data_IF_038503482832
#
_entry.id   IF_038503482832
#
_cell.length_a   1.000
_cell.length_b   1.000
_cell.length_c   1.000
_cell.angle_alpha   90.00
_cell.angle_beta   90.00
_cell.angle_gamma   90.00
#
_symmetry.space_group_name_H-M   'P 1'
#
loop_
_entity.id
_entity.type
_entity.pdbx_description
1 polymer ?
#
# COMPACT_ATOMS: atom_id res chain seq x y z
N UNK A 1 -3.72 -9.59 -12.04
CA UNK A 1 -2.95 -8.41 -11.62
C UNK A 1 -1.49 -8.05 -12.05
N UNK A 2 -1.26 -6.91 -12.63
CA UNK A 2 -0.15 -6.82 -13.43
C UNK A 2 1.68 -6.97 -12.96
N UNK A 3 1.91 -8.15 -13.93
CA UNK A 3 3.38 -8.62 -13.67
C UNK A 3 4.59 -7.43 -14.15
N UNK A 4 5.80 -7.40 -13.30
CA UNK A 4 6.81 -6.76 -13.70
C UNK A 4 7.19 -7.03 -14.26
N UNK A 5 7.97 -6.54 -15.66
CA UNK A 5 9.19 -6.97 -16.14
C UNK A 5 10.45 -6.12 -15.94
N UNK A 6 11.51 -7.00 -16.13
CA UNK A 6 13.10 -6.49 -15.69
C UNK A 6 13.56 -7.06 -17.06
N UNK A 7 14.21 -6.28 -17.78
CA UNK A 7 15.54 -6.66 -18.36
C UNK A 7 16.51 -5.97 -18.36
N UNK A 8 17.56 -6.27 -18.64
CA UNK A 8 19.25 -6.01 -17.94
C UNK A 8 20.31 -6.81 -18.65
N UNK A 9 20.95 -5.92 -19.36
CA UNK A 9 22.50 -6.93 -20.29
C UNK A 9 23.63 -6.96 -19.30
N UNK A 10 24.14 -7.71 -18.90
CA UNK A 10 25.33 -7.93 -18.63
C UNK A 10 26.55 -6.86 -19.74
N UNK A 11 28.12 -6.70 -19.09
CA UNK A 11 28.81 -6.03 -19.48
C UNK A 11 29.62 -7.29 -20.85
N UNK A 12 29.22 -8.40 -20.41
CA UNK A 12 29.58 -9.76 -21.42
C UNK A 12 28.41 -10.17 -22.25
N UNK A 13 27.47 -8.94 -22.73
CA UNK A 13 25.96 -9.36 -23.42
C UNK A 13 25.42 -10.51 -22.69
N UNK A 14 25.20 -10.94 -22.16
CA UNK A 14 24.48 -11.89 -21.55
C UNK A 14 23.14 -10.99 -21.24
N UNK A 15 21.69 -11.39 -21.64
CA UNK A 15 20.84 -10.99 -20.98
C UNK A 15 19.87 -11.43 -20.25
N UNK A 16 19.26 -10.76 -19.52
CA UNK A 16 18.73 -11.28 -18.09
C UNK A 16 17.42 -10.46 -18.21
N UNK A 17 15.80 -11.91 -18.48
CA UNK A 17 14.64 -11.59 -18.59
C UNK A 17 14.77 -11.97 -17.01
N UNK A 18 14.17 -10.88 -16.23
CA UNK A 18 12.98 -11.02 -15.12
C UNK A 18 11.72 -10.90 -15.19
N UNK A 19 10.70 -11.79 -14.87
CA UNK A 19 9.01 -11.43 -14.15
C UNK A 19 8.91 -11.39 -12.83
N UNK A 20 8.20 -10.54 -12.14
CA UNK A 20 7.92 -10.62 -10.82
C UNK A 20 6.36 -10.68 -11.41
N UNK A 21 5.80 -11.57 -10.48
CA UNK A 21 4.42 -12.17 -10.65
C UNK A 21 4.02 -11.87 -8.93
N UNK A 22 2.99 -10.82 -8.44
CA UNK A 22 2.24 -10.95 -7.20
C UNK A 22 0.95 -11.70 -7.03
N UNK A 23 1.56 -13.19 -6.51
CA UNK A 23 -0.14 -13.59 -6.27
C UNK A 23 -1.47 -13.27 -5.49
N UNK A 24 -0.84 -13.16 -4.13
CA UNK A 24 -1.85 -12.94 -3.25
C UNK A 24 -1.42 -11.22 -2.12
N UNK A 25 -2.26 -10.83 -1.73
CA UNK A 25 -1.46 -9.77 -0.94
C UNK A 25 -2.83 -9.28 0.55
N UNK A 26 -2.81 -8.82 1.65
CA UNK A 26 -3.35 -8.60 2.88
C UNK A 26 -2.85 -7.23 3.31
N UNK A 27 -3.86 -6.20 3.53
CA UNK A 27 -3.44 -5.35 4.34
C UNK A 27 -4.65 -4.98 5.70
N UNK A 28 -3.59 -4.26 6.50
CA UNK A 28 -4.13 -4.74 7.72
C UNK A 28 -4.26 -3.65 8.58
N UNK A 29 -4.56 -3.09 9.57
CA UNK A 29 -4.31 -2.03 10.06
C UNK A 29 -5.14 -1.01 10.00
N UNK A 30 -5.94 -0.81 9.21
CA UNK A 30 -6.99 0.45 8.54
C UNK A 30 -8.23 0.82 9.74
N UNK A 31 -8.08 -0.51 10.32
CA UNK A 31 -9.02 -0.27 11.75
C UNK A 31 -8.86 0.51 13.12
N UNK A 32 -7.38 0.71 13.27
CA UNK A 32 -7.10 1.13 14.28
C UNK A 32 -6.92 2.87 13.91
N UNK A 33 -8.36 4.07 13.49
CA UNK A 33 -7.46 4.87 13.57
C UNK A 33 -8.46 5.69 14.96
N UNK A 34 -6.99 6.88 15.20
CA UNK A 34 -7.13 7.37 15.99
C UNK A 34 -7.09 9.15 15.32
N UNK A 35 -8.12 9.51 16.46
CA UNK A 35 -8.50 11.55 15.89
C UNK A 35 -7.42 11.77 16.60
N UNK A 36 -6.83 12.72 16.10
CA UNK A 36 -5.94 13.73 16.64
C UNK A 36 -6.22 14.98 16.89
N UNK A 37 -6.46 15.50 16.33
CA UNK A 37 -7.75 17.01 16.17
C UNK A 37 -8.67 17.37 15.03
N UNK A 38 -9.57 18.34 15.86
CA UNK A 38 -10.74 18.56 15.01
C UNK A 38 -10.74 20.16 14.75
N UNK A 39 -10.71 20.79 13.46
CA UNK A 39 -10.76 21.92 13.77
C UNK A 39 -12.52 22.56 12.97
N UNK A 40 -13.14 23.57 13.17
CA UNK A 40 -14.15 23.78 12.40
C UNK A 40 -13.36 24.72 11.48
N UNK A 41 -13.35 24.34 10.19
CA UNK A 41 -13.28 25.41 9.22
C UNK A 41 -13.83 26.51 8.36
N UNK A 42 -15.70 26.53 8.39
CA UNK A 42 -16.12 27.18 7.76
C UNK A 42 -17.78 26.80 8.19
N UNK A 43 -18.49 28.13 8.41
CA UNK A 43 -19.88 27.90 9.18
C UNK A 43 -20.68 29.10 8.21
N UNK A 44 -21.18 28.35 6.92
CA UNK A 44 -21.47 29.21 6.04
C UNK A 44 -23.02 28.94 6.66
N UNK A 45 -23.95 30.11 6.32
CA UNK A 45 -25.50 30.18 7.31
C UNK A 45 -26.17 28.41 7.43
N UNK A 46 -25.71 28.11 6.36
CA UNK A 46 -26.38 26.52 6.11
C UNK A 46 -25.85 25.31 6.10
N UNK A 47 -24.55 25.50 6.34
CA UNK A 47 -23.32 24.68 6.34
C UNK A 47 -22.37 24.68 7.56
N UNK A 48 -21.90 23.14 7.73
CA UNK A 48 -20.85 23.23 8.96
C UNK A 48 -19.52 22.19 8.36
N UNK A 49 -18.74 23.15 7.92
CA UNK A 49 -17.41 22.33 8.07
C UNK A 49 -16.42 21.54 9.10
N UNK A 50 -16.13 20.22 9.15
CA UNK A 50 -15.72 19.81 9.94
C UNK A 50 -13.96 19.52 9.38
N UNK A 51 -12.85 19.85 10.19
CA UNK A 51 -11.61 19.32 9.67
C UNK A 51 -10.88 18.68 10.66
N UNK A 52 -10.88 17.13 10.32
CA UNK A 52 -10.42 16.02 11.56
C UNK A 52 -8.94 15.66 11.20
N UNK A 53 -7.75 15.95 11.77
CA UNK A 53 -6.37 15.06 11.31
C UNK A 53 -6.64 13.50 11.82
N UNK A 54 -6.37 12.53 11.42
CA UNK A 54 -6.48 11.15 11.98
C UNK A 54 -4.74 10.68 11.65
N UNK A 55 -4.87 9.89 12.03
CA UNK A 55 -3.49 8.95 12.87
C UNK A 55 -3.68 7.83 12.39
N UNK A 56 -3.09 6.59 11.82
CA UNK A 56 -3.11 5.52 11.53
C UNK A 56 -2.05 4.89 11.98
N UNK A 57 -1.79 4.34 13.16
CA UNK A 57 -0.71 3.90 14.27
C UNK A 57 0.41 3.15 13.61
N UNK A 58 -0.39 1.82 12.66
CA UNK A 58 0.56 0.87 12.34
C UNK A 58 -0.31 0.58 10.75
N UNK A 59 0.04 0.43 9.85
CA UNK A 59 -0.69 -0.65 8.46
C UNK A 59 0.67 -1.52 8.51
N UNK A 60 -0.22 -2.78 8.37
CA UNK A 60 0.76 -3.75 7.75
C UNK A 60 0.20 -4.47 6.11
N UNK A 61 0.67 -4.61 5.23
CA UNK A 61 0.92 -4.99 4.36
C UNK A 61 1.73 -6.30 3.80
N UNK A 62 1.07 -7.19 3.79
CA UNK A 62 2.07 -8.23 3.55
C UNK A 62 2.12 -9.46 2.25
N UNK A 63 2.69 -9.98 1.04
CA UNK A 63 2.30 -10.33 -0.20
C UNK A 63 3.06 -11.41 -0.74
N UNK A 64 2.67 -12.52 -0.99
CA UNK A 64 3.27 -13.81 -1.81
C UNK A 64 3.51 -13.40 -2.90
N UNK A 65 4.60 -13.67 -3.92
CA UNK A 65 4.84 -13.53 -5.46
C UNK A 65 6.05 -14.30 -5.23
N UNK A 66 6.43 -14.49 -6.72
CA UNK A 66 7.01 -15.23 -7.77
C UNK A 66 8.13 -14.77 -8.29
N UNK A 67 9.44 -15.00 -8.12
CA UNK A 67 10.41 -14.24 -9.63
C UNK A 67 10.90 -15.28 -10.42
N UNK A 68 10.58 -15.06 -11.13
CA UNK A 68 11.18 -16.42 -12.67
C UNK A 68 12.58 -15.20 -13.58
N UNK A 69 13.32 -16.07 -13.64
CA UNK A 69 14.60 -15.47 -14.63
C UNK A 69 14.86 -16.26 -15.50
N UNK A 70 15.04 -15.73 -16.76
CA UNK A 70 15.78 -16.60 -18.17
C UNK A 70 17.19 -15.62 -18.20
N UNK A 71 18.06 -16.26 -17.76
CA UNK A 71 19.48 -15.89 -18.55
C UNK A 71 19.59 -16.96 -19.73
N UNK A 72 20.51 -16.38 -20.69
CA UNK A 72 20.94 -16.52 -21.57
C UNK A 72 22.28 -15.98 -22.20
N UNK A 73 22.83 -17.08 -22.99
CA UNK A 73 24.05 -16.05 -23.85
C UNK A 73 24.04 -16.54 -25.12
N UNK A 74 24.51 -15.77 -25.98
CA UNK A 74 24.36 -15.81 -27.30
C UNK A 74 24.82 -17.21 -28.16
N UNK A 75 25.60 -17.59 -27.25
CA UNK A 75 26.59 -19.12 -27.93
C UNK A 75 26.83 -20.06 -27.29
N UNK A 76 25.74 -20.55 -25.83
CA UNK A 76 25.80 -21.84 -25.67
C UNK A 76 23.68 -22.12 -25.39
N UNK A 77 23.16 -22.89 -26.25
CA UNK A 77 21.48 -22.98 -25.51
C UNK A 77 21.41 -23.64 -24.36
N UNK A 78 22.13 -23.03 -23.18
CA UNK A 78 21.13 -23.38 -22.03
C UNK A 78 20.83 -22.07 -21.31
N UNK A 79 19.43 -21.54 -21.54
CA UNK A 79 18.31 -20.81 -20.85
C UNK A 79 18.55 -21.72 -19.36
N UNK A 80 19.03 -20.97 -18.74
CA UNK A 80 18.68 -21.27 -17.21
C UNK A 80 17.40 -20.55 -16.76
N UNK A 81 16.23 -21.32 -16.77
CA UNK A 81 14.93 -20.40 -16.24
C UNK A 81 15.14 -21.02 -14.19
N UNK A 82 15.23 -19.76 -13.57
CA UNK A 82 15.04 -19.78 -12.33
C UNK A 82 13.93 -19.45 -11.80
N UNK A 83 13.27 -20.04 -10.92
CA UNK A 83 11.76 -19.70 -10.26
C UNK A 83 12.08 -19.48 -8.80
N UNK A 84 11.66 -18.54 -7.73
CA UNK A 84 12.02 -18.30 -6.46
C UNK A 84 10.63 -17.59 -6.08
N UNK A 85 10.01 -18.20 -5.30
CA UNK A 85 8.79 -17.92 -4.40
C UNK A 85 9.11 -16.81 -3.24
N UNK A 86 8.54 -16.31 -2.97
CA UNK A 86 8.87 -14.71 -1.91
C UNK A 86 7.62 -14.15 -1.22
N UNK A 87 8.26 -13.94 -0.45
CA UNK A 87 7.27 -13.37 1.30
C UNK A 87 8.03 -11.55 1.23
N UNK A 88 6.77 -11.00 0.94
CA UNK A 88 7.64 -9.46 1.48
C UNK A 88 6.35 -9.04 2.41
N UNK A 89 6.57 -7.93 3.24
CA UNK A 89 6.33 -7.35 4.08
C UNK A 89 6.65 -6.03 4.16
N UNK A 90 5.56 -5.05 4.32
CA UNK A 90 5.57 -3.51 4.58
C UNK A 90 4.57 -3.25 5.61
N UNK A 91 5.51 -2.54 6.50
CA UNK A 91 4.73 -2.31 7.69
C UNK A 91 5.16 -0.54 7.95
N UNK A 92 3.68 -0.17 7.97
CA UNK A 92 3.97 1.78 8.08
C UNK A 92 3.21 2.00 8.89
N UNK A 93 3.77 3.14 9.71
CA UNK A 93 3.11 3.44 11.13
C UNK A 93 3.58 4.48 10.96
N UNK A 94 2.48 5.35 11.89
CA UNK A 94 2.04 6.78 11.71
C UNK A 94 1.88 7.47 10.74
N UNK A 95 0.83 6.86 10.21
CA UNK A 95 0.00 7.40 8.66
C UNK A 95 -0.86 8.43 9.22
N UNK A 96 -0.53 9.64 8.41
CA UNK A 96 -1.50 10.84 8.99
C UNK A 96 -2.27 10.86 7.85
N UNK A 97 -3.57 11.31 7.89
CA UNK A 97 -4.77 11.75 6.98
C UNK A 97 -5.54 13.02 7.73
N UNK A 98 -6.32 13.66 6.75
CA UNK A 98 -7.12 14.55 6.99
C UNK A 98 -8.56 14.11 6.12
N UNK A 99 -9.51 14.69 7.32
CA UNK A 99 -11.06 13.95 6.46
C UNK A 99 -11.20 15.29 6.86
N UNK A 100 -12.39 15.79 5.66
CA UNK A 100 -13.08 16.92 5.91
C UNK A 100 -14.55 16.33 5.77
N UNK A 101 -15.66 16.78 6.68
CA UNK A 101 -16.94 16.56 7.46
C UNK A 101 -17.43 17.65 7.08
N UNK A 102 -19.07 17.63 6.02
CA UNK A 102 -19.60 18.13 6.26
C UNK A 102 -20.91 18.21 6.86
N UNK A 103 -21.85 18.75 7.61
CA UNK A 103 -23.12 18.67 7.73
C UNK A 103 -23.87 19.51 7.42
N UNK A 104 -25.34 20.07 7.20
CA UNK A 104 -26.21 20.89 7.37
C UNK A 104 -26.44 21.48 8.35
N UNK A 105 -26.88 22.81 9.00
CA UNK A 105 -27.37 23.27 10.21
C UNK A 105 -28.76 22.05 10.61
N UNK A 106 -29.92 21.96 9.63
CA UNK A 106 -31.25 21.55 9.56
C UNK A 106 -30.82 20.01 10.22
N UNK A 107 -29.67 19.46 10.76
CA UNK A 107 -29.60 17.77 10.88
C UNK A 107 -29.75 16.86 9.53
N UNK A 108 -29.31 17.18 8.55
CA UNK A 108 -28.90 16.64 7.11
C UNK A 108 -27.39 15.41 7.76
N UNK A 109 -27.81 14.05 7.57
CA UNK A 109 -26.47 13.29 7.79
C UNK A 109 -25.27 13.58 7.42
N UNK A 110 -24.14 13.70 7.86
CA UNK A 110 -23.01 14.21 8.51
C UNK A 110 -22.02 13.17 6.43
N UNK A 111 -21.62 13.90 5.46
CA UNK A 111 -20.62 13.58 4.55
C UNK A 111 -19.57 13.88 4.42
N UNK A 112 -18.89 12.78 4.14
CA UNK A 112 -16.91 12.79 4.06
C UNK A 112 -17.11 13.52 2.46
N UNK A 113 -16.41 14.71 2.77
CA UNK A 113 -16.46 15.43 1.34
C UNK A 113 -14.80 15.47 0.79
N UNK A 114 -14.10 15.27 1.68
CA UNK A 114 -12.66 14.95 1.49
C UNK A 114 -11.94 14.06 2.21
N UNK A 115 -10.98 13.38 2.07
CA UNK A 115 -9.86 12.39 2.28
C UNK A 115 -8.57 12.28 1.55
N UNK A 116 -7.69 13.23 2.75
CA UNK A 116 -6.11 13.49 2.04
C UNK A 116 -5.26 12.71 3.11
N UNK A 117 -4.32 12.17 2.05
CA UNK A 117 -3.10 11.56 2.61
C UNK A 117 -1.92 12.88 3.45
N UNK A 118 -1.97 12.85 4.02
CA UNK A 118 -0.58 13.63 4.80
C UNK A 118 0.44 13.23 4.97
N UNK A 119 1.06 12.30 5.08
CA UNK A 119 1.90 11.67 5.60
C UNK A 119 1.91 9.96 5.28
N UNK A 120 2.71 9.22 4.79
CA UNK A 120 2.66 8.07 4.74
C UNK A 120 3.62 7.64 6.14
N UNK A 121 4.06 8.44 6.67
CA UNK A 121 4.80 7.61 7.81
C UNK A 121 5.89 7.14 7.69
N UNK A 122 6.35 6.19 8.63
CA UNK A 122 7.12 5.36 8.48
C UNK A 122 7.60 4.34 8.40
N UNK A 123 8.30 4.08 7.56
CA UNK A 123 7.95 2.45 6.28
C UNK A 123 9.00 1.65 6.55
N UNK A 124 8.92 0.37 6.87
CA UNK A 124 9.79 -0.98 7.58
C UNK A 124 9.67 -1.42 6.26
N UNK A 125 10.58 -2.17 5.63
CA UNK A 125 10.40 -3.38 4.58
C UNK A 125 10.78 -4.83 5.22
N UNK A 126 10.63 -5.87 5.33
CA UNK A 126 10.94 -7.32 4.91
C UNK A 126 10.53 -7.77 3.94
N UNK A 127 11.66 -8.44 3.66
CA UNK A 127 11.49 -9.72 2.11
C UNK A 127 12.12 -11.14 2.74
N UNK A 128 11.58 -11.93 2.47
CA UNK A 128 12.49 -13.16 2.36
C UNK A 128 12.07 -14.37 1.40
N UNK A 129 13.09 -14.85 0.83
CA UNK A 129 12.82 -16.18 -0.19
C UNK A 129 12.30 -17.10 0.55
N UNK A 130 11.28 -18.25 -0.11
CA UNK A 130 11.11 -19.36 1.18
C UNK A 130 11.72 -20.44 1.03
N UNK A 131 12.93 -20.49 0.18
CA UNK A 131 13.83 -21.54 0.31
C UNK A 131 15.03 -21.03 1.04
N UNK A 132 15.54 -20.18 1.71
CA UNK A 132 16.86 -19.59 2.03
C UNK A 132 16.53 -20.28 3.74
N UNK A 133 17.42 -22.09 3.48
CA UNK A 133 17.73 -22.66 4.64
C UNK A 133 19.23 -23.18 4.07
N UNK A 134 19.88 -22.70 2.57
CA UNK A 134 20.49 -22.98 1.65
C UNK A 134 21.94 -21.72 1.65
N UNK A 135 22.83 -22.01 2.38
CA UNK A 135 24.35 -21.63 2.27
C UNK A 135 24.46 -20.06 1.93
N UNK A 136 25.53 -19.21 2.48
CA UNK A 136 26.56 -17.85 2.49
C UNK A 136 27.31 -18.17 1.58
N UNK A 137 26.84 -18.79 0.12
CA UNK A 137 27.79 -19.58 -1.07
C UNK A 137 27.16 -19.20 -2.73
N UNK A 138 25.97 -18.25 -2.61
CA UNK A 138 26.01 -18.13 -3.92
C UNK A 138 25.31 -16.52 -4.22
N UNK A 139 26.59 -15.57 -4.14
CA UNK A 139 26.77 -14.28 -4.19
C UNK A 139 26.68 -13.77 -5.86
N UNK A 140 26.55 -14.74 -6.78
CA UNK A 140 27.30 -14.57 -8.45
C UNK A 140 25.72 -14.94 -9.27
N UNK A 141 24.48 -15.18 -8.91
CA UNK A 141 23.21 -15.87 -9.61
C UNK A 141 21.99 -15.22 -8.82
N UNK A 142 22.44 -14.52 -7.26
CA UNK A 142 21.16 -14.26 -6.49
C UNK A 142 20.72 -12.47 -7.23
N UNK A 143 19.90 -12.56 -7.88
CA UNK A 143 18.71 -11.41 -8.09
C UNK A 143 19.16 -10.43 -6.76
N UNK A 144 19.59 -9.16 -7.12
CA UNK A 144 20.31 -8.90 -5.71
C UNK A 144 18.87 -7.91 -5.50
N UNK A 145 18.53 -7.63 -3.87
CA UNK A 145 17.42 -7.16 -3.82
C UNK A 145 16.91 -6.03 -3.69
N UNK A 146 18.13 -4.73 -4.29
CA UNK A 146 17.36 -3.87 -4.75
C UNK A 146 16.47 -3.81 -6.07
N UNK A 147 17.01 -5.03 -7.03
CA UNK A 147 16.00 -4.88 -8.30
C UNK A 147 14.33 -5.66 -8.17
N UNK A 148 14.08 -6.57 -7.00
CA UNK A 148 12.86 -6.64 -6.79
C UNK A 148 11.96 -5.23 -5.46
N UNK A 149 13.26 -4.90 -4.90
CA UNK A 149 12.81 -3.95 -3.77
C UNK A 149 11.51 -2.96 -4.33
N UNK A 150 12.16 -2.34 -5.19
CA UNK A 150 11.75 -0.83 -5.67
C UNK A 150 9.93 -0.62 -6.56
N UNK A 151 10.11 -1.93 -7.36
CA UNK A 151 8.62 -2.52 -8.42
C UNK A 151 7.99 -3.04 -6.59
N UNK A 152 8.43 -3.94 -5.92
CA UNK A 152 7.95 -4.40 -4.80
C UNK A 152 7.07 -3.27 -3.99
N UNK A 153 8.46 -2.23 -3.55
CA UNK A 153 7.54 -0.74 -2.89
C UNK A 153 6.94 -0.48 -3.77
N UNK A 154 6.87 -0.03 -4.92
CA UNK A 154 5.84 0.71 -5.85
C UNK A 154 4.67 0.19 -5.95
N UNK A 155 4.48 -1.19 -5.69
CA UNK A 155 3.51 -1.84 -6.07
C UNK A 155 2.61 -1.88 -4.58
N UNK A 156 3.24 -2.05 -3.54
CA UNK A 156 2.37 -2.38 -2.26
C UNK A 156 1.93 -0.83 -1.97
N UNK A 157 2.50 0.56 -2.56
CA UNK A 157 1.99 1.82 -1.92
C UNK A 157 0.82 2.08 -2.90
N UNK A 158 0.97 1.54 -4.38
CA UNK A 158 -0.11 1.49 -4.81
C UNK A 158 -1.50 0.44 -4.59
N UNK A 159 -1.26 -0.25 -3.78
CA UNK A 159 -2.46 -1.02 -3.37
C UNK A 159 -3.06 -0.94 -2.01
N UNK A 160 -2.07 0.30 -1.06
CA UNK A 160 -2.46 0.57 0.12
C UNK A 160 -3.68 2.00 -0.60
N UNK A 161 -2.80 2.84 -1.45
CA UNK A 161 -3.69 3.59 -1.96
C UNK A 161 -5.13 3.11 -2.79
N UNK A 162 -5.08 2.58 -3.14
CA UNK A 162 -6.81 1.65 -4.04
C UNK A 162 -7.27 1.93 -2.29
N UNK A 163 -6.51 0.78 -1.35
CA UNK A 163 -7.57 0.58 -0.11
C UNK A 163 -8.05 1.57 0.61
N UNK A 164 -7.08 2.80 0.87
CA UNK A 164 -7.02 3.52 1.72
C UNK A 164 -8.02 4.90 0.96
N UNK A 165 -8.40 5.23 -0.55
CA UNK A 165 -9.10 5.69 -0.90
C UNK A 165 -10.45 5.52 -1.54
N UNK A 166 -10.16 4.13 -1.22
CA UNK A 166 -11.83 3.24 -1.70
C UNK A 166 -12.51 2.80 -0.48
N UNK A 167 -12.06 1.18 -0.48
CA UNK A 167 -12.65 0.64 0.90
C UNK A 167 -12.97 1.31 2.07
N UNK A 168 -11.79 2.13 2.57
CA UNK A 168 -11.53 2.69 3.55
C UNK A 168 -12.25 4.01 3.86
N UNK A 169 -12.18 5.08 2.89
CA UNK A 169 -13.05 6.05 2.72
C UNK A 169 -15.05 5.78 2.79
N UNK A 170 -15.17 4.67 1.60
CA UNK A 170 -16.72 4.30 2.11
C UNK A 170 -16.83 3.20 3.36
N UNK A 171 -16.00 2.82 4.07
CA UNK A 171 -16.29 2.28 5.47
C UNK A 171 -15.89 4.04 6.66
N UNK A 172 -15.40 5.04 6.45
CA UNK A 172 -15.75 6.32 7.24
C UNK A 172 -17.17 7.06 6.88
N UNK A 173 -17.11 7.40 5.65
CA UNK A 173 -18.61 7.43 4.65
C UNK A 173 -19.80 6.98 5.73
N UNK A 174 -19.93 5.37 5.52
CA UNK A 174 -21.03 4.92 6.26
C UNK A 174 -20.90 4.97 8.03
N UNK A 175 -19.81 5.29 8.59
CA UNK A 175 -19.48 5.41 10.00
C UNK A 175 -19.95 6.67 10.41
N UNK A 176 -19.62 7.66 9.64
CA UNK A 176 -20.28 9.41 9.86
C UNK A 176 -22.04 9.15 9.09
N UNK A 177 -22.43 8.63 8.29
CA UNK A 177 -23.89 8.60 8.15
C UNK A 177 -24.74 7.55 9.33
N UNK A 178 -24.08 6.40 10.03
CA UNK A 178 -24.46 6.25 11.22
C UNK A 178 -25.10 7.37 12.23
N UNK A 179 -23.85 8.28 11.80
CA UNK A 179 -24.64 9.15 13.26
C UNK A 179 -25.70 9.86 12.97
N UNK A 180 -26.85 9.68 14.07
CA UNK A 180 -28.10 10.31 13.68
C UNK A 180 -28.15 11.53 14.93
N UNK A 181 -28.51 12.83 14.48
CA UNK A 181 -28.73 13.55 15.60
C UNK A 181 -30.20 13.56 16.14
N UNK A 182 -30.23 13.61 17.52
CA UNK A 182 -31.71 13.77 17.84
C UNK A 182 -32.50 14.78 17.37
N UNK A 183 -33.10 14.94 16.97
CA UNK A 183 -34.05 15.76 16.14
C UNK A 183 -35.31 16.68 17.65
N UNK A 184 -34.47 17.65 17.77
CA UNK A 184 -34.84 18.20 18.83
C UNK A 184 -36.54 19.09 18.43
N UNK A 185 -37.54 18.08 18.18
CA UNK A 185 -38.68 18.78 18.20
C UNK A 185 -38.96 20.17 18.98
N UNK A 186 -39.10 21.51 18.21
CA UNK A 186 -39.70 22.41 18.45
C UNK A 186 -41.08 22.36 18.36
#
# INVERSE_FOLDING_TARGET
MPNFYLREYSAENEQFDGTVTFHSGNLTGLISVHRRFCQLSVKLTDNVSIICNILLPRVDVKYRGRYEVSTGSSSSYRDQERQRDFFGDISVRNVEAQIEVKTSVDGETPTVTNLLLLSKGDIRKGFQYKDVHENHLYNQLSVPFYEISEPFYKRSFYAFEQVFYGPFRSALERAFASVSYPHEHY
#
